data_IF_975372622665
#
_entry.id   IF_975372622665
#
_cell.length_a   1.000
_cell.length_b   1.000
_cell.length_c   1.000
_cell.angle_alpha   90.00
_cell.angle_beta   90.00
_cell.angle_gamma   90.00
#
_symmetry.space_group_name_H-M   'P 1'
#
loop_
_entity.id
_entity.type
_entity.pdbx_description
1 polymer ?
#
# COMPACT_ATOMS: atom_id res chain seq x y z
N UNK A 1 -32.02 2.58 -12.84
CA UNK A 1 -31.66 1.31 -13.26
C UNK A 1 -30.44 1.29 -13.89
N UNK A 2 -30.08 1.88 -15.56
CA UNK A 2 -28.64 1.96 -15.73
C UNK A 2 -27.63 2.28 -14.99
N UNK A 3 -27.71 3.22 -13.97
CA UNK A 3 -26.68 4.23 -13.23
C UNK A 3 -26.17 3.12 -12.26
N UNK A 4 -27.24 2.13 -11.24
CA UNK A 4 -27.55 0.52 -10.87
C UNK A 4 -26.38 0.31 -11.31
N UNK A 5 -26.66 -0.41 -12.84
CA UNK A 5 -26.19 -1.54 -13.46
C UNK A 5 -24.55 -1.33 -13.65
N UNK A 6 -24.35 0.15 -14.00
CA UNK A 6 -23.05 0.93 -14.42
C UNK A 6 -22.29 0.69 -12.94
N UNK A 7 -22.49 1.34 -11.73
CA UNK A 7 -22.20 0.87 -10.88
C UNK A 7 -21.84 -0.72 -9.98
N UNK A 8 -22.67 -1.56 -10.05
CA UNK A 8 -22.39 -2.60 -9.91
C UNK A 8 -21.28 -3.43 -10.76
N UNK A 9 -21.16 -3.04 -12.43
CA UNK A 9 -20.37 -3.50 -12.98
C UNK A 9 -18.78 -2.75 -12.43
N UNK A 10 -18.89 -1.44 -12.10
CA UNK A 10 -17.68 -0.98 -11.95
C UNK A 10 -17.01 -1.70 -10.27
N UNK A 11 -17.85 -1.92 -9.52
CA UNK A 11 -17.24 -1.98 -8.14
C UNK A 11 -17.26 -3.76 -8.66
N UNK A 12 -17.36 -4.69 -9.13
CA UNK A 12 -16.69 -6.04 -9.23
C UNK A 12 -15.19 -5.74 -9.93
N UNK A 13 -15.52 -5.07 -11.39
CA UNK A 13 -13.98 -4.69 -11.68
C UNK A 13 -12.93 -3.82 -11.04
N UNK A 14 -13.31 -3.29 -10.33
CA UNK A 14 -12.47 -2.18 -9.33
C UNK A 14 -11.92 -2.95 -8.19
N UNK A 15 -12.96 -3.77 -7.73
CA UNK A 15 -12.15 -5.19 -6.58
C UNK A 15 -11.37 -5.91 -7.34
N UNK A 16 -11.56 -6.34 -8.32
CA UNK A 16 -10.82 -7.14 -8.85
C UNK A 16 -9.45 -6.49 -9.34
N UNK A 17 -9.62 -5.62 -9.91
CA UNK A 17 -8.08 -4.49 -9.71
C UNK A 17 -7.72 -4.21 -8.50
N UNK A 18 -8.31 -4.20 -7.22
CA UNK A 18 -7.76 -3.76 -5.77
C UNK A 18 -7.24 -4.83 -5.57
N UNK A 19 -7.69 -6.08 -5.61
CA UNK A 19 -7.68 -7.80 -5.13
C UNK A 19 -5.65 -7.99 -6.39
N UNK A 20 -5.70 -7.62 -7.53
CA UNK A 20 -4.38 -7.22 -8.36
C UNK A 20 -3.67 -6.61 -7.86
N UNK A 21 -3.81 -5.32 -7.95
CA UNK A 21 -2.79 -4.36 -7.60
C UNK A 21 -2.29 -4.68 -6.15
N UNK A 22 -3.12 -4.88 -5.25
CA UNK A 22 -3.09 -5.03 -4.12
C UNK A 22 -2.01 -6.03 -3.59
N UNK A 23 -1.95 -7.44 -4.36
CA UNK A 23 -1.51 -8.97 -4.32
C UNK A 23 -0.07 -8.75 -5.10
N UNK A 24 -0.48 -8.45 -6.33
CA UNK A 24 0.52 -8.87 -7.39
C UNK A 24 1.57 -8.03 -7.64
N UNK A 25 0.83 -6.72 -7.72
CA UNK A 25 1.80 -5.60 -8.32
C UNK A 25 2.67 -4.72 -6.55
N UNK A 26 1.57 -5.15 -5.34
CA UNK A 26 2.35 -5.26 -3.93
C UNK A 26 3.39 -5.78 -3.53
N UNK A 27 2.98 -7.13 -3.77
CA UNK A 27 4.47 -8.05 -3.94
C UNK A 27 5.76 -7.93 -4.62
N UNK A 28 5.48 -7.29 -5.76
CA UNK A 28 6.65 -7.46 -6.62
C UNK A 28 6.87 -6.02 -6.09
N UNK A 29 6.56 -5.07 -5.37
CA UNK A 29 6.85 -3.79 -5.13
C UNK A 29 7.52 -3.72 -3.81
N UNK A 30 7.47 -4.96 -2.44
CA UNK A 30 8.12 -5.11 -1.45
C UNK A 30 9.46 -6.22 -1.87
N UNK A 31 9.08 -6.84 -3.10
CA UNK A 31 10.95 -8.08 -3.60
C UNK A 31 11.76 -6.71 -4.36
N UNK A 32 10.81 -5.50 -4.58
CA UNK A 32 12.03 -4.82 -5.15
C UNK A 32 12.68 -3.90 -4.74
N UNK A 33 11.92 -3.66 -2.93
CA UNK A 33 12.07 -2.52 -2.11
C UNK A 33 13.71 -3.07 -1.95
N UNK A 34 14.68 -1.64 -2.11
CA UNK A 34 15.85 -1.73 -1.93
C UNK A 34 16.24 -2.21 -0.28
N UNK A 35 17.80 -3.06 -0.18
CA UNK A 35 17.57 -3.64 1.24
C UNK A 35 18.09 -2.24 2.04
N UNK A 36 19.14 -1.82 1.96
CA UNK A 36 19.59 -0.38 2.68
C UNK A 36 18.42 0.18 3.51
N UNK A 37 17.09 0.14 2.46
CA UNK A 37 15.49 0.64 3.15
C UNK A 37 15.02 -0.12 4.38
N UNK A 38 15.20 -1.66 3.84
CA UNK A 38 14.52 -2.79 4.61
C UNK A 38 15.54 -3.04 6.08
N UNK A 39 16.83 -2.66 6.03
CA UNK A 39 17.59 -2.71 7.23
C UNK A 39 17.52 -1.42 7.89
N UNK A 40 17.35 -0.26 6.89
CA UNK A 40 16.99 0.97 8.10
C UNK A 40 15.91 0.94 9.02
N UNK A 41 14.81 0.19 8.23
CA UNK A 41 13.36 0.42 8.85
C UNK A 41 12.88 -0.58 9.46
N UNK A 42 13.55 -2.08 9.37
CA UNK A 42 13.01 -2.96 10.04
C UNK A 42 14.11 -3.21 11.24
N UNK A 43 13.81 -2.25 12.10
CA UNK A 43 14.48 -2.43 13.66
C UNK A 43 13.86 -2.42 15.13
N UNK A 44 13.91 -3.11 15.87
CA UNK A 44 13.04 -2.32 17.34
C UNK A 44 12.89 -1.01 17.37
N UNK A 45 13.42 -0.44 16.98
CA UNK A 45 13.25 1.17 17.26
C UNK A 45 11.89 1.61 16.52
N UNK A 46 11.48 0.84 15.28
CA UNK A 46 10.27 1.47 14.45
C UNK A 46 9.97 0.22 14.57
N UNK A 47 9.81 -0.77 14.72
CA UNK A 47 8.93 -2.09 14.85
C UNK A 47 8.76 -3.06 15.83
N UNK A 48 7.35 -3.29 16.07
CA UNK A 48 7.73 -3.87 17.37
C UNK A 48 8.46 -5.71 17.17
N UNK A 49 9.09 -6.47 18.68
CA UNK A 49 9.32 -8.20 17.90
C UNK A 49 8.54 -8.93 17.13
N UNK A 50 6.62 -9.02 17.45
CA UNK A 50 5.88 -9.46 16.36
C UNK A 50 5.48 -8.96 15.11
N UNK A 51 6.23 -7.63 14.82
CA UNK A 51 6.20 -7.03 13.74
C UNK A 51 7.62 -7.42 12.78
N UNK A 52 8.55 -7.39 13.56
CA UNK A 52 9.86 -7.97 13.00
C UNK A 52 9.35 -9.50 12.80
N UNK A 53 8.91 -10.28 13.25
CA UNK A 53 8.77 -12.18 13.19
C UNK A 53 7.82 -11.93 12.09
N UNK A 54 6.77 -11.01 11.99
CA UNK A 54 5.90 -11.10 10.97
C UNK A 54 6.58 -11.11 9.11
N UNK A 55 7.37 -9.67 9.38
CA UNK A 55 8.23 -9.00 8.25
C UNK A 55 8.85 -10.56 7.97
N UNK A 56 9.73 -11.07 8.71
CA UNK A 56 11.00 -12.12 8.67
C UNK A 56 10.09 -13.58 8.02
N UNK A 57 9.28 -14.43 8.20
CA UNK A 57 8.56 -15.45 8.73
C UNK A 57 6.73 -15.66 7.92
N UNK A 58 6.16 -14.43 7.54
CA UNK A 58 4.68 -14.72 7.43
C UNK A 58 4.30 -13.81 6.13
N UNK A 59 4.19 -14.36 5.05
CA UNK A 59 3.81 -14.05 3.66
C UNK A 59 2.84 -12.72 3.43
N UNK A 60 1.43 -12.90 4.38
CA UNK A 60 0.99 -11.91 4.29
C UNK A 60 1.36 -10.66 5.28
N UNK A 61 1.89 -11.23 6.46
CA UNK A 61 2.61 -9.97 7.46
C UNK A 61 3.46 -8.88 6.63
N UNK A 62 4.57 -9.57 5.96
CA UNK A 62 5.48 -9.20 5.44
C UNK A 62 5.01 -8.26 3.83
N UNK A 63 3.32 -8.59 3.75
CA UNK A 63 3.27 -7.98 2.58
C UNK A 63 2.08 -6.49 3.12
N UNK A 64 1.64 -6.90 4.38
CA UNK A 64 1.06 -5.52 5.22
C UNK A 64 2.37 -4.54 5.66
N UNK A 65 3.21 -4.65 6.18
CA UNK A 65 4.62 -4.31 6.67
C UNK A 65 5.42 -3.57 6.16
N UNK A 66 5.41 -4.57 4.73
CA UNK A 66 6.34 -4.48 3.73
C UNK A 66 5.24 -2.62 3.03
N UNK A 67 3.99 -3.14 2.44
CA UNK A 67 3.57 -1.58 2.04
C UNK A 67 3.37 -0.65 2.86
N UNK A 68 3.19 -1.22 3.75
CA UNK A 68 3.18 0.02 5.09
C UNK A 68 4.70 0.88 5.25
N UNK A 69 5.68 0.26 5.15
CA UNK A 69 6.84 0.94 4.90
C UNK A 69 7.07 1.57 3.28
N UNK A 70 6.42 1.11 2.33
CA UNK A 70 6.21 1.69 1.43
C UNK A 70 5.24 3.28 1.21
N UNK A 71 4.41 2.49 1.62
CA UNK A 71 3.73 4.01 2.53
C UNK A 71 4.16 5.36 3.17
N UNK A 72 5.08 4.99 4.08
CA UNK A 72 5.69 6.10 4.55
C UNK A 72 7.02 6.44 3.76
N UNK A 73 7.49 5.87 3.05
CA UNK A 73 7.91 6.62 2.07
C UNK A 73 7.45 7.52 1.01
N UNK A 74 6.15 7.13 0.75
CA UNK A 74 6.07 7.99 -0.54
C UNK A 74 4.71 8.82 0.45
N UNK A 75 5.18 8.38 1.57
CA UNK A 75 3.66 10.12 2.56
C UNK A 75 4.58 10.38 3.95
N UNK A 76 5.69 11.43 3.57
CA UNK A 76 6.67 11.84 5.26
C UNK A 76 5.54 12.29 6.26
N UNK A 77 4.41 12.05 6.20
CA UNK A 77 3.40 12.13 7.18
C UNK A 77 3.21 10.65 7.97
N UNK A 78 3.30 9.70 7.16
CA UNK A 78 3.19 8.36 7.80
C UNK A 78 4.79 8.22 8.68
N UNK A 79 5.40 8.53 7.75
CA UNK A 79 6.77 8.22 8.17
C UNK A 79 7.25 8.57 9.59
N UNK A 80 6.54 10.15 10.01
CA UNK A 80 7.06 10.74 11.30
C UNK A 80 5.75 10.00 12.26
N UNK A 81 4.65 9.25 12.01
CA UNK A 81 3.78 8.86 13.18
C UNK A 81 5.08 6.93 13.58
N UNK A 82 5.50 6.53 12.54
CA UNK A 82 6.97 5.66 13.10
C UNK A 82 7.82 5.83 13.25
N UNK A 83 8.03 7.48 13.87
CA UNK A 83 9.40 7.58 13.60
C UNK A 83 10.36 7.32 12.62
N UNK A 84 10.18 7.17 11.03
CA UNK A 84 11.03 7.02 10.26
C UNK A 84 11.24 8.50 9.60
N UNK A 85 11.56 9.51 10.38
CA UNK A 85 11.55 10.94 9.27
C UNK A 85 12.71 11.07 8.10
N UNK A 86 13.83 10.29 8.63
CA UNK A 86 14.60 10.27 7.78
C UNK A 86 14.78 8.89 6.44
N UNK A 87 13.58 8.42 6.68
CA UNK A 87 13.62 7.21 5.45
C UNK A 87 13.88 7.61 3.99
N UNK A 88 13.44 9.04 3.70
CA UNK A 88 13.34 9.12 2.14
C UNK A 88 14.80 9.71 1.90
N UNK A 89 15.89 10.36 2.75
CA UNK A 89 16.94 10.39 2.58
C UNK A 89 18.13 9.15 2.09
N UNK A 90 17.44 7.85 2.81
CA UNK A 90 18.01 6.12 2.91
C UNK A 90 17.43 6.35 1.19
N UNK A 91 16.01 6.58 0.78
CA UNK A 91 15.92 6.20 -0.01
C UNK A 91 15.97 6.21 -1.25
N UNK A 92 16.15 5.69 -2.26
CA UNK A 92 16.63 6.20 -4.03
C UNK A 92 15.00 6.81 -4.13
N UNK A 93 15.86 7.44 -5.20
CA UNK A 93 14.39 8.74 -5.90
C UNK A 93 13.42 8.16 -6.62
N UNK A 94 14.29 7.17 -7.59
CA UNK A 94 13.09 6.08 -8.35
C UNK A 94 11.85 5.63 -7.52
N UNK A 95 12.39 4.77 -6.54
CA UNK A 95 11.17 3.85 -5.37
C UNK A 95 10.45 4.93 -4.44
N UNK A 96 11.18 6.14 -4.45
CA UNK A 96 9.59 6.86 -3.95
C UNK A 96 8.82 7.12 -5.01
N UNK A 97 9.49 7.50 -5.92
CA UNK A 97 8.30 7.85 -6.90
C UNK A 97 7.67 6.36 -7.31
N UNK A 98 7.93 5.63 -7.44
CA UNK A 98 7.04 4.26 -7.51
C UNK A 98 6.03 3.96 -6.70
N UNK A 99 6.62 4.22 -5.48
CA UNK A 99 5.66 4.49 -4.15
C UNK A 99 4.62 4.98 -4.49
N UNK A 100 5.06 6.45 -4.64
CA UNK A 100 3.98 7.52 -4.88
C UNK A 100 2.63 7.17 -6.03
N UNK A 101 3.76 6.42 -6.58
CA UNK A 101 2.68 6.05 -8.18
C UNK A 101 1.61 4.95 -7.46
N UNK A 102 2.08 3.81 -7.06
CA UNK A 102 1.47 2.88 -6.22
C UNK A 102 0.28 3.18 -5.36
N UNK A 103 0.46 4.14 -4.36
CA UNK A 103 -0.11 4.47 -3.71
C UNK A 103 -1.38 5.14 -4.12
N UNK A 104 -0.84 6.03 -5.24
CA UNK A 104 -2.11 6.85 -5.99
C UNK A 104 -3.16 6.21 -6.29
N UNK A 105 -2.43 5.40 -7.30
CA UNK A 105 -3.50 4.32 -7.78
C UNK A 105 -4.53 3.21 -6.85
N UNK A 106 -3.72 2.66 -5.92
CA UNK A 106 -4.35 2.13 -4.99
C UNK A 106 -6.13 2.62 -4.48
N UNK A 107 -5.22 4.33 -3.87
CA UNK A 107 -5.96 5.40 -3.74
C UNK A 107 -7.93 6.02 -4.50
N UNK A 108 -7.35 5.59 -5.71
CA UNK A 108 -8.51 5.95 -6.62
C UNK A 108 -9.17 4.45 -6.65
N UNK A 109 -8.56 3.05 -6.88
CA UNK A 109 -9.44 2.07 -6.70
C UNK A 109 -10.23 2.28 -5.75
N UNK A 110 -9.67 2.16 -4.90
CA UNK A 110 -10.86 2.55 -3.18
C UNK A 110 -11.94 3.18 -3.24
N UNK A 111 -11.44 4.78 -3.98
CA UNK A 111 -12.61 5.60 -3.98
C UNK A 111 -13.46 5.39 -4.39
N UNK A 112 -13.31 4.79 -6.25
CA UNK A 112 -14.13 4.06 -7.09
C UNK A 112 -15.00 3.34 -5.95
N UNK A 113 -14.92 2.17 -5.62
CA UNK A 113 -15.36 0.87 -4.81
C UNK A 113 -16.44 2.23 -4.02
N UNK A 114 -15.96 2.91 -3.24
CA UNK A 114 -16.97 3.15 -2.29
C UNK A 114 -17.72 4.23 -2.98
N UNK A 115 -17.14 4.77 -3.92
CA UNK A 115 -18.23 5.28 -4.87
C UNK A 115 -19.25 4.64 -5.34
N UNK A 116 -18.61 3.55 -6.12
CA UNK A 116 -19.86 2.80 -6.68
C UNK A 116 -20.63 2.11 -5.47
N UNK A 117 -20.38 1.68 -4.47
CA UNK A 117 -21.01 0.88 -3.24
C UNK A 117 -21.95 2.45 -2.99
N UNK A 118 -21.80 3.48 -2.80
CA UNK A 118 -22.69 4.90 -2.13
C UNK A 118 -23.88 4.64 -3.68
N UNK A 119 -23.33 4.80 -4.87
CA UNK A 119 -24.30 4.55 -5.98
C UNK A 119 -25.34 3.66 -5.64
N UNK A 120 -24.99 2.93 -5.48
CA UNK A 120 -25.88 1.37 -5.58
C UNK A 120 -26.61 1.49 -4.06
N UNK A 121 -26.30 2.23 -2.97
CA UNK A 121 -27.13 2.44 -1.73
C UNK A 121 -28.18 3.70 -2.25
N UNK A 122 -28.09 4.85 -3.40
CA UNK A 122 -28.58 5.85 -3.10
C UNK A 122 -29.74 5.21 -4.54
N UNK A 123 -29.61 4.83 -5.22
CA UNK A 123 -30.17 4.54 -6.78
C UNK A 123 -30.92 3.46 -6.93
#
# INVERSE_FOLDING_TARGET
MQLLEVSFITFFVAGALLVFWYLIVGILLIVITPQKVKHYAYTSEHYTDIELALVSGFHFGALIHGLALVAAVAFPKLAKKRKLTDIRRVCPKWFISIGLVYWTILIFIVVTIFASLLAMILF
#
